data_IF_965044151582
#
_entry.id   IF_965044151582
#
_cell.length_a   1.000
_cell.length_b   1.000
_cell.length_c   1.000
_cell.angle_alpha   90.00
_cell.angle_beta   90.00
_cell.angle_gamma   90.00
#
_symmetry.space_group_name_H-M   'P 1'
#
loop_
_entity.id
_entity.type
_entity.pdbx_description
1 polymer ?
#
# COMPACT_ATOMS: atom_id res chain seq x y z
N UNK A 1 4.77 1.74 18.33
CA UNK A 1 3.42 2.63 16.75
C UNK A 1 4.47 3.26 15.79
N UNK A 2 4.57 2.30 15.13
CA UNK A 2 5.60 2.26 13.92
C UNK A 2 5.09 3.14 12.17
N UNK A 3 5.91 3.38 11.73
CA UNK A 3 5.18 4.12 10.16
C UNK A 3 6.17 4.01 9.19
N UNK A 4 6.14 3.51 8.50
CA UNK A 4 6.63 2.97 6.93
C UNK A 4 6.57 4.14 5.58
N UNK A 5 7.17 4.62 4.83
CA UNK A 5 7.54 5.85 3.67
C UNK A 5 6.93 4.65 2.81
N UNK A 6 5.83 4.73 2.08
CA UNK A 6 5.38 3.97 0.46
C UNK A 6 6.11 5.23 -0.34
N UNK A 7 6.72 4.20 -0.98
CA UNK A 7 7.57 4.95 -2.29
C UNK A 7 7.93 4.07 -3.08
N UNK A 8 7.15 5.56 -4.47
CA UNK A 8 6.90 4.78 -5.82
C UNK A 8 7.94 6.02 -6.72
N UNK A 9 9.22 5.90 -7.89
CA UNK A 9 9.20 6.97 -8.36
C UNK A 9 10.19 7.94 -7.98
N UNK A 10 10.78 7.81 -6.60
CA UNK A 10 11.41 9.23 -6.11
C UNK A 10 10.28 9.75 -5.11
N UNK A 11 9.01 9.56 -4.93
CA UNK A 11 8.07 10.11 -4.54
C UNK A 11 7.47 8.87 -3.73
N UNK A 12 6.63 9.83 -2.63
CA UNK A 12 5.93 8.80 -1.46
C UNK A 12 4.89 9.34 -0.41
N UNK A 13 4.41 8.48 0.46
CA UNK A 13 3.78 9.26 1.62
C UNK A 13 3.86 8.41 2.80
N UNK A 14 3.47 8.56 3.95
CA UNK A 14 3.70 8.45 5.29
C UNK A 14 2.15 7.11 5.33
N UNK A 15 2.28 6.15 5.89
CA UNK A 15 1.47 5.48 6.84
C UNK A 15 1.65 4.82 8.18
N UNK A 16 0.71 4.63 9.10
CA UNK A 16 1.09 3.38 9.75
C UNK A 16 1.06 2.28 9.40
N UNK A 17 2.30 1.51 10.06
CA UNK A 17 2.30 0.05 9.15
C UNK A 17 0.48 -0.61 9.61
N UNK A 18 0.50 -0.60 11.62
CA UNK A 18 -0.99 -1.28 11.20
C UNK A 18 -1.98 -0.95 10.25
N UNK A 19 -1.83 0.11 9.41
CA UNK A 19 -2.60 0.11 8.17
C UNK A 19 -2.02 -0.40 6.81
N UNK A 20 -1.12 0.01 6.59
CA UNK A 20 -0.28 -1.02 5.30
C UNK A 20 -0.34 -2.14 5.53
N UNK A 21 0.38 -3.06 6.81
CA UNK A 21 0.21 -4.14 6.55
C UNK A 21 -1.14 -4.70 6.31
N UNK A 22 -2.21 -4.32 6.95
CA UNK A 22 -3.72 -5.31 6.50
C UNK A 22 -4.47 -4.81 4.76
N UNK A 23 -4.14 -3.67 4.53
CA UNK A 23 -4.04 -3.35 3.32
C UNK A 23 -3.29 -4.73 2.21
N UNK A 24 -1.76 -4.56 2.34
CA UNK A 24 -0.83 -5.31 1.59
C UNK A 24 -1.24 -6.71 1.37
N UNK A 25 -1.87 -7.17 2.63
CA UNK A 25 -2.38 -8.70 3.29
C UNK A 25 -3.88 -8.74 1.98
N UNK A 26 -4.95 -7.72 2.24
CA UNK A 26 -5.89 -7.79 1.35
C UNK A 26 -5.41 -7.45 -0.02
N UNK A 27 -4.48 -6.78 -0.71
CA UNK A 27 -4.16 -6.59 -1.87
C UNK A 27 -3.51 -8.20 -2.36
N UNK A 28 -2.48 -8.66 -1.70
CA UNK A 28 -2.11 -10.01 -2.06
C UNK A 28 -3.32 -11.68 -2.01
N UNK A 29 -4.43 -10.97 -1.29
CA UNK A 29 -5.32 -11.72 -1.65
C UNK A 29 -6.29 -11.70 -2.68
N UNK A 30 -6.43 -10.50 -2.91
CA UNK A 30 -7.14 -9.99 -4.33
C UNK A 30 -6.06 -11.01 -5.76
N UNK A 31 -4.97 -10.72 -5.56
CA UNK A 31 -4.06 -11.48 -6.37
C UNK A 31 -4.03 -13.16 -6.51
N UNK A 32 -4.93 -13.71 -5.71
CA UNK A 32 -5.64 -14.84 -5.08
C UNK A 32 -4.30 -16.37 -5.32
N UNK A 33 -4.41 -17.49 -5.21
CA UNK A 33 -3.90 -18.25 -4.93
C UNK A 33 -3.16 -19.05 -5.99
N UNK A 34 -3.19 -18.48 -7.21
CA UNK A 34 -2.62 -18.95 -8.66
C UNK A 34 -3.08 -17.83 -9.62
N UNK A 35 -2.23 -16.84 -9.40
CA UNK A 35 -2.05 -16.19 -10.31
C UNK A 35 -1.05 -16.50 -11.85
N UNK A 36 -1.88 -16.23 -12.76
CA UNK A 36 -1.21 -16.52 -13.56
C UNK A 36 0.13 -16.09 -14.56
N UNK A 37 0.70 -14.76 -13.91
CA UNK A 37 1.63 -14.47 -13.81
C UNK A 37 2.91 -14.05 -12.90
N UNK A 38 4.23 -15.01 -13.33
CA UNK A 38 5.30 -15.04 -12.24
C UNK A 38 5.54 -13.77 -11.52
N UNK A 39 5.38 -12.90 -12.29
CA UNK A 39 5.24 -11.24 -11.42
C UNK A 39 3.99 -11.01 -10.60
N UNK A 40 3.42 -11.37 -11.04
CA UNK A 40 2.09 -11.29 -9.72
C UNK A 40 2.35 -12.57 -8.57
N UNK A 41 2.70 -13.56 -8.78
CA UNK A 41 2.99 -14.36 -8.14
C UNK A 41 4.19 -13.74 -6.66
N UNK A 42 5.37 -13.50 -7.49
CA UNK A 42 6.39 -12.60 -6.82
C UNK A 42 5.95 -11.59 -5.92
N UNK A 43 4.90 -10.66 -6.39
CA UNK A 43 4.43 -9.24 -6.04
C UNK A 43 3.69 -10.08 -4.57
N UNK A 44 2.21 -10.91 -4.92
CA UNK A 44 1.64 -11.38 -3.57
C UNK A 44 2.28 -12.11 -2.57
N UNK A 45 3.39 -13.07 -3.25
CA UNK A 45 4.61 -13.59 -1.96
C UNK A 45 5.71 -12.20 -1.04
N UNK A 46 5.83 -10.96 -1.77
CA UNK A 46 6.26 -10.24 -1.13
C UNK A 46 5.29 -9.56 -0.30
N UNK A 47 4.12 -9.34 -0.61
CA UNK A 47 2.96 -8.27 -0.17
C UNK A 47 2.49 -8.69 1.32
N UNK A 48 2.40 -10.65 1.12
CA UNK A 48 2.14 -11.66 1.93
C UNK A 48 3.40 -11.54 3.12
N UNK A 49 4.41 -11.55 2.71
CA UNK A 49 5.51 -11.63 3.39
C UNK A 49 5.50 -10.27 4.36
N UNK A 50 5.47 -9.02 4.16
CA UNK A 50 5.37 -7.99 4.52
C UNK A 50 4.57 -7.82 5.57
N UNK A 51 3.00 -7.97 5.19
CA UNK A 51 2.19 -8.46 6.17
C UNK A 51 1.82 -9.04 7.08
N UNK A 52 2.68 -9.75 7.22
CA UNK A 52 3.04 -11.22 8.38
C UNK A 52 3.61 -10.42 9.56
N UNK A 53 4.15 -9.04 9.44
CA UNK A 53 5.15 -8.80 10.71
C UNK A 53 5.73 -9.08 10.96
N UNK A 54 6.41 -10.58 10.12
CA UNK A 54 8.53 -11.10 10.17
C UNK A 54 9.37 -10.39 10.43
N UNK A 55 9.23 -8.89 9.21
CA UNK A 55 10.34 -7.90 9.34
C UNK A 55 9.39 -6.63 10.69
N UNK A 56 10.33 -6.87 11.31
CA UNK A 56 10.06 -6.20 12.97
C UNK A 56 10.21 -4.34 13.13
N UNK A 57 10.46 -3.89 11.62
CA UNK A 57 10.42 -2.43 11.64
C UNK A 57 9.72 -2.25 10.64
N UNK A 58 10.07 -2.40 9.04
CA UNK A 58 10.08 -1.46 7.98
C UNK A 58 9.06 -2.43 7.29
N UNK A 59 7.98 -1.90 6.49
CA UNK A 59 6.85 -2.24 5.46
C UNK A 59 7.27 -1.31 4.21
N UNK A 60 7.89 -2.68 3.51
CA UNK A 60 8.43 -1.98 1.99
C UNK A 60 7.24 -2.74 1.22
N UNK A 61 6.48 -1.96 0.49
CA UNK A 61 5.60 -2.47 -1.07
C UNK A 61 6.07 -2.65 -1.81
N UNK A 62 7.91 -1.63 -2.25
CA UNK A 62 8.78 -2.40 -3.22
C UNK A 62 7.79 -2.14 -5.02
N UNK A 63 6.94 -0.76 -4.96
CA UNK A 63 6.27 -0.56 -6.39
C UNK A 63 7.48 -0.38 -7.04
N UNK A 64 8.31 0.73 -6.96
CA UNK A 64 9.31 0.57 -7.91
C UNK A 64 10.19 -0.97 -8.37
N UNK A 65 10.23 -1.74 -7.95
CA UNK A 65 10.77 -3.06 -8.27
C UNK A 65 9.34 -3.91 -9.32
N UNK A 66 8.37 -3.75 -8.62
CA UNK A 66 7.29 -4.80 -9.52
C UNK A 66 6.22 -3.67 -10.22
N UNK A 67 6.08 -2.75 -10.30
CA UNK A 67 5.57 -1.57 -11.16
C UNK A 67 6.26 -0.84 -12.60
N UNK A 68 7.43 -1.52 -13.07
CA UNK A 68 8.16 -1.73 -14.01
C UNK A 68 7.52 -1.30 -15.17
N UNK A 69 6.62 -1.59 -15.85
CA UNK A 69 5.39 -1.26 -16.81
C UNK A 69 4.42 -0.35 -16.35
N UNK A 70 3.62 0.08 -17.74
CA UNK A 70 2.01 0.65 -17.90
C UNK A 70 1.29 -0.33 -17.94
N UNK A 71 1.32 -1.59 -18.36
CA UNK A 71 0.53 -2.58 -17.62
C UNK A 71 0.41 -3.15 -16.40
N UNK A 72 1.42 -3.50 -16.03
CA UNK A 72 1.83 -3.54 -14.46
C UNK A 72 0.97 -2.67 -13.93
N UNK A 73 1.03 -1.17 -14.02
CA UNK A 73 0.68 -0.37 -13.18
C UNK A 73 -0.77 -0.24 -12.94
N UNK A 74 -1.25 -0.43 -14.58
CA UNK A 74 -3.15 -0.51 -14.88
C UNK A 74 -3.38 -1.32 -13.39
N UNK A 75 -2.59 -2.94 -13.92
CA UNK A 75 -3.39 -4.00 -12.87
C UNK A 75 -3.00 -3.74 -11.51
N UNK A 76 -2.04 -3.03 -11.21
CA UNK A 76 -1.75 -2.63 -9.41
C UNK A 76 -2.48 -1.58 -9.19
N UNK A 77 -3.09 -0.78 -10.14
CA UNK A 77 -4.33 0.11 -10.05
C UNK A 77 -5.43 -0.17 -9.56
N UNK A 78 -5.73 -1.60 -10.71
CA UNK A 78 -7.41 -2.01 -10.44
C UNK A 78 -7.13 -2.99 -9.50
N UNK A 79 -5.85 -3.84 -8.96
CA UNK A 79 -6.35 -4.45 -7.61
C UNK A 79 -6.50 -3.32 -6.65
N UNK A 80 -5.77 -2.33 -6.62
CA UNK A 80 -6.07 -1.42 -5.36
C UNK A 80 -7.59 -0.69 -5.34
N UNK A 81 -8.39 -0.28 -6.71
CA UNK A 81 -9.53 -0.16 -6.69
C UNK A 81 -10.68 -1.15 -6.26
N UNK A 82 -10.32 -2.89 -6.24
CA UNK A 82 -11.05 -4.20 -5.91
C UNK A 82 -10.79 -4.20 -4.43
N UNK A 83 -10.07 -3.84 -3.85
CA UNK A 83 -9.45 -3.65 -2.24
C UNK A 83 -10.44 -2.48 -1.95
N UNK A 84 -10.35 -1.22 -2.34
CA UNK A 84 -10.83 0.15 -1.48
C UNK A 84 -12.13 0.13 -2.09
N UNK A 85 -12.98 -0.78 -2.79
CA UNK A 85 -14.18 -0.92 -2.98
C UNK A 85 -14.80 -1.66 -2.13
N UNK A 86 -14.31 -2.32 -1.51
CA UNK A 86 -15.02 -3.43 -0.41
C UNK A 86 -15.82 -2.67 0.54
N UNK A 87 -16.38 -2.77 1.28
CA UNK A 87 -17.56 -2.19 2.12
C UNK A 87 -16.74 -2.97 3.74
N UNK A 88 -16.40 -3.47 3.70
CA UNK A 88 -15.96 -4.49 4.90
C UNK A 88 -14.51 -4.04 5.58
N UNK A 89 -14.00 -3.12 4.95
CA UNK A 89 -12.29 -2.92 5.18
C UNK A 89 -12.72 -1.60 6.06
N UNK A 90 -11.53 -1.14 7.16
CA UNK A 90 -11.79 -0.17 7.83
C UNK A 90 -10.83 1.37 6.81
N UNK A 91 -11.61 1.74 7.59
CA UNK A 91 -11.55 3.29 6.45
C UNK A 91 -10.27 3.81 6.77
N UNK A 92 -9.17 3.43 7.82
CA UNK A 92 -7.72 4.03 7.36
C UNK A 92 -7.52 3.42 6.32
N UNK A 93 -7.18 2.17 6.18
CA UNK A 93 -6.73 0.54 5.55
C UNK A 93 -7.51 1.04 3.78
N UNK A 94 -8.44 1.56 3.76
CA UNK A 94 -9.21 2.19 2.68
C UNK A 94 -8.12 3.77 2.38
N UNK A 95 -8.13 4.48 3.15
CA UNK A 95 -7.43 5.89 2.69
C UNK A 95 -6.30 5.56 2.60
N UNK A 96 -5.21 4.55 3.24
CA UNK A 96 -3.70 4.16 2.70
C UNK A 96 -3.93 4.00 1.09
N UNK A 97 -5.05 2.86 1.07
CA UNK A 97 -5.23 2.63 -0.45
C UNK A 97 -5.40 3.18 -1.40
N UNK A 98 -6.58 4.56 -1.45
CA UNK A 98 -6.44 5.73 -2.34
C UNK A 98 -5.33 6.19 -2.43
N UNK A 99 -4.23 6.45 -1.25
CA UNK A 99 -2.90 7.20 -1.47
C UNK A 99 -2.08 6.62 -2.25
N UNK A 100 -1.92 5.11 -2.14
CA UNK A 100 -1.05 4.10 -2.95
C UNK A 100 -1.65 4.50 -4.38
N UNK A 101 -2.74 4.40 -4.81
CA UNK A 101 -3.56 4.54 -5.85
C UNK A 101 -2.87 6.23 -6.41
N UNK A 102 -3.13 7.51 -5.88
CA UNK A 102 -2.57 8.58 -6.34
C UNK A 102 -1.19 8.50 -6.09
N UNK A 103 -0.60 7.58 -5.75
CA UNK A 103 0.82 7.90 -5.81
C UNK A 103 1.23 7.37 -7.08
N UNK A 104 0.51 6.16 -7.35
CA UNK A 104 1.10 5.16 -8.78
C UNK A 104 0.68 6.06 -9.73
N UNK A 105 -0.46 6.85 -9.78
CA UNK A 105 -1.29 7.74 -10.95
C UNK A 105 -0.17 9.11 -10.90
N UNK A 106 0.84 9.63 -9.82
CA UNK A 106 1.86 10.51 -10.08
C UNK A 106 1.24 11.75 -9.31
N UNK A 107 -0.03 11.70 -9.07
CA UNK A 107 -0.61 12.84 -8.48
C UNK A 107 -0.01 13.12 -7.09
N UNK A 108 0.94 12.33 -6.08
CA UNK A 108 1.39 12.64 -5.77
C UNK A 108 2.91 12.86 -5.66
N UNK A 109 3.57 14.63 -4.77
CA UNK A 109 4.36 14.86 -5.19
C UNK A 109 5.63 15.10 -4.40
N UNK A 110 5.14 14.74 -3.12
CA UNK A 110 6.15 14.51 -1.39
C UNK A 110 7.18 13.53 -2.09
N UNK A 111 8.03 13.75 -1.15
CA UNK A 111 8.96 12.90 -0.82
C UNK A 111 9.44 12.54 0.53
N UNK A 112 10.42 11.94 0.86
CA UNK A 112 10.55 11.36 2.49
C UNK A 112 11.13 12.49 3.21
N UNK A 113 11.31 13.74 2.99
CA UNK A 113 11.68 15.24 3.40
C UNK A 113 10.35 16.03 3.36
N UNK A 114 9.42 15.82 2.73
CA UNK A 114 7.71 16.00 3.02
C UNK A 114 7.53 16.05 3.96
N UNK A 115 6.87 16.77 5.37
CA UNK A 115 6.25 16.62 6.31
C UNK A 115 5.03 15.91 6.22
N UNK A 116 4.43 14.94 7.48
CA UNK A 116 3.23 14.58 7.95
C UNK A 116 1.65 14.62 6.96
N UNK A 117 2.20 15.58 5.75
CA UNK A 117 0.85 16.13 5.62
C UNK A 117 0.00 15.30 4.25
N UNK A 118 0.37 14.05 4.36
CA UNK A 118 -0.16 12.57 3.74
C UNK A 118 -0.37 11.50 4.16
N UNK A 119 0.32 11.87 5.94
CA UNK A 119 0.17 10.69 6.74
C UNK A 119 -1.27 10.25 7.20
N UNK A 120 -1.87 8.98 6.70
CA UNK A 120 -3.09 8.20 7.35
C UNK A 120 -2.62 8.12 8.73
N UNK A 121 -3.46 8.92 9.90
CA UNK A 121 -3.46 8.41 11.53
C UNK A 121 -4.78 8.49 11.74
N UNK A 122 -5.23 7.62 12.11
CA UNK A 122 -6.37 7.69 13.15
C UNK A 122 -6.42 8.96 14.23
N UNK A 123 -7.08 10.08 13.36
CA UNK A 123 -7.03 11.18 14.18
C UNK A 123 -7.97 10.80 15.42
N UNK A 124 -7.37 11.30 16.84
CA UNK A 124 -7.55 10.90 17.84
C UNK A 124 -9.40 10.87 18.01
N UNK A 125 -9.82 10.04 18.81
CA UNK A 125 -10.81 10.12 19.84
C UNK A 125 -10.25 10.98 21.11
N UNK A 126 -10.38 12.02 21.51
CA UNK A 126 -10.24 13.06 22.66
C UNK A 126 -11.31 13.54 22.16
N UNK A 127 -12.17 13.85 22.93
CA UNK A 127 -12.38 14.58 24.24
C UNK A 127 -13.12 14.23 25.66
N UNK A 128 -12.30 14.30 26.64
CA UNK A 128 -12.35 14.90 27.79
C UNK A 128 -13.08 13.56 28.74
#
# INVERSE_FOLDING_TARGET
MSTSFVKYRGRGFWSWDGYLEPLLALLADEIGPSPESAWRNSLRDHWRSQASGVFSAWVHPNLDEYVTSEERLETVIALIQAVTSKQDIPREVKETGLLMESLLKGEITTDESSPLDYMVSSRQGSPE
#
